data_IF_657746362019
#
_entry.id   IF_657746362019
#
_cell.length_a   1.000
_cell.length_b   1.000
_cell.length_c   1.000
_cell.angle_alpha   90.00
_cell.angle_beta   90.00
_cell.angle_gamma   90.00
#
_symmetry.space_group_name_H-M   'P 1'
#
loop_
_entity.id
_entity.type
_entity.pdbx_description
1 polymer ?
#
# COMPACT_ATOMS: atom_id res chain seq x y z
N UNK A 1 -13.24 -21.83 -28.83
CA UNK A 1 -13.67 -20.72 -27.97
C UNK A 1 -12.66 -19.41 -28.38
N UNK A 2 -11.44 -20.06 -28.18
CA UNK A 2 -10.14 -18.62 -29.05
C UNK A 2 -10.61 -17.68 -30.41
N UNK A 3 -11.07 -19.00 -31.46
CA UNK A 3 -10.92 -18.79 -32.67
C UNK A 3 -12.34 -18.10 -32.94
N UNK A 4 -13.71 -17.66 -31.90
CA UNK A 4 -14.65 -17.17 -32.16
C UNK A 4 -14.47 -15.63 -31.40
N UNK A 5 -13.47 -15.55 -30.05
CA UNK A 5 -12.77 -13.84 -29.88
C UNK A 5 -12.31 -13.34 -30.98
N UNK A 6 -11.04 -14.55 -31.36
CA UNK A 6 -10.32 -13.65 -32.56
C UNK A 6 -11.45 -13.15 -34.27
N UNK A 7 -12.44 -14.44 -34.60
CA UNK A 7 -13.12 -13.65 -35.19
C UNK A 7 -14.41 -12.44 -34.75
N UNK A 8 -14.61 -12.65 -33.82
CA UNK A 8 -15.55 -11.51 -33.38
C UNK A 8 -14.55 -9.81 -33.51
N UNK A 9 -13.35 -10.10 -32.76
CA UNK A 9 -12.52 -8.77 -33.24
C UNK A 9 -12.25 -8.39 -34.55
N UNK A 10 -12.39 -9.51 -35.97
CA UNK A 10 -12.03 -8.97 -36.79
C UNK A 10 -13.09 -8.89 -37.73
N UNK A 11 -14.17 -9.43 -36.98
CA UNK A 11 -15.62 -9.23 -37.95
C UNK A 11 -16.00 -7.66 -36.96
N UNK A 12 -15.78 -7.11 -36.18
CA UNK A 12 -16.39 -6.16 -35.65
C UNK A 12 -15.37 -4.83 -36.08
N UNK A 13 -14.26 -5.19 -36.02
CA UNK A 13 -13.11 -3.99 -37.02
C UNK A 13 -13.01 -3.38 -35.41
N UNK A 14 -12.47 -3.92 -33.91
CA UNK A 14 -12.34 -3.18 -33.28
C UNK A 14 -11.18 -2.34 -33.46
N UNK A 15 -11.16 -1.25 -32.92
CA UNK A 15 -9.85 -0.40 -32.69
C UNK A 15 -9.09 -0.51 -31.47
N UNK A 16 -7.80 -0.27 -31.35
CA UNK A 16 -7.05 -0.74 -30.18
C UNK A 16 -7.60 -0.82 -28.73
N UNK A 17 -8.01 0.84 -28.70
CA UNK A 17 -9.19 0.92 -27.35
C UNK A 17 -10.32 0.29 -27.04
N UNK A 18 -11.06 0.03 -28.00
CA UNK A 18 -12.22 -0.82 -27.92
C UNK A 18 -11.72 -2.38 -27.52
N UNK A 19 -10.42 -3.08 -28.32
CA UNK A 19 -10.08 -4.36 -28.02
C UNK A 19 -9.55 -4.15 -26.35
N UNK A 20 -8.93 -3.08 -26.10
CA UNK A 20 -8.41 -3.32 -24.35
C UNK A 20 -9.76 -3.51 -23.68
N UNK A 21 -10.55 -2.99 -23.95
CA UNK A 21 -11.70 -2.60 -23.17
C UNK A 21 -12.51 -4.71 -23.06
N UNK A 22 -12.58 -4.64 -24.52
CA UNK A 22 -13.01 -6.01 -24.70
C UNK A 22 -12.15 -7.01 -23.93
N UNK A 23 -10.66 -7.17 -23.85
CA UNK A 23 -10.22 -7.53 -22.56
C UNK A 23 -10.12 -7.93 -21.42
N UNK A 24 -10.28 -6.94 -21.25
CA UNK A 24 -10.77 -6.15 -19.62
C UNK A 24 -12.10 -6.95 -19.15
N UNK A 25 -13.08 -6.67 -19.95
CA UNK A 25 -14.54 -7.40 -19.76
C UNK A 25 -14.20 -8.72 -19.56
N UNK A 26 -13.61 -10.03 -20.63
CA UNK A 26 -13.57 -11.02 -20.56
C UNK A 26 -12.33 -11.54 -19.38
N UNK A 27 -11.45 -10.95 -19.10
CA UNK A 27 -10.60 -11.13 -17.78
C UNK A 27 -11.24 -11.03 -16.38
N UNK A 28 -12.53 -10.08 -16.77
CA UNK A 28 -13.34 -9.84 -15.49
C UNK A 28 -14.17 -11.00 -15.39
N UNK A 29 -15.12 -11.56 -16.46
CA UNK A 29 -15.96 -12.61 -16.37
C UNK A 29 -14.92 -14.07 -16.00
N UNK A 30 -13.54 -14.15 -16.48
CA UNK A 30 -12.77 -15.01 -16.06
C UNK A 30 -12.89 -15.55 -14.71
N UNK A 31 -12.26 -13.90 -14.30
CA UNK A 31 -11.85 -13.77 -12.48
C UNK A 31 -13.53 -14.37 -12.02
N UNK A 32 -14.42 -13.81 -12.23
CA UNK A 32 -15.59 -14.36 -11.52
C UNK A 32 -15.71 -15.58 -11.08
N UNK A 33 -15.58 -16.61 -12.52
CA UNK A 33 -15.37 -17.89 -12.33
C UNK A 33 -14.47 -18.92 -12.16
N UNK A 34 -13.25 -17.89 -11.17
CA UNK A 34 -11.96 -18.57 -11.56
C UNK A 34 -11.59 -19.19 -9.79
N UNK A 35 -10.85 -20.62 -9.82
CA UNK A 35 -11.32 -20.73 -8.24
C UNK A 35 -10.28 -19.68 -7.72
N UNK A 36 -9.35 -19.56 -8.20
CA UNK A 36 -8.42 -18.12 -7.37
C UNK A 36 -9.24 -16.82 -7.42
N UNK A 37 -10.23 -16.62 -7.45
CA UNK A 37 -11.15 -14.94 -7.68
C UNK A 37 -10.45 -14.25 -6.13
N UNK A 38 -9.90 -15.02 -5.29
CA UNK A 38 -9.64 -14.31 -4.12
C UNK A 38 -8.23 -13.97 -4.01
N UNK A 39 -7.38 -14.14 -5.35
CA UNK A 39 -5.91 -13.76 -5.09
C UNK A 39 -6.15 -12.75 -5.87
N UNK A 40 -5.56 -11.10 -5.67
CA UNK A 40 -5.46 -10.10 -6.17
C UNK A 40 -4.75 -10.25 -7.73
N UNK A 41 -3.67 -11.11 -8.06
CA UNK A 41 -2.98 -11.07 -9.15
C UNK A 41 -3.78 -12.07 -9.97
N UNK A 42 -4.53 -13.20 -9.97
CA UNK A 42 -5.62 -13.30 -10.61
C UNK A 42 -6.30 -12.55 -11.83
N UNK A 43 -6.45 -11.51 -11.24
CA UNK A 43 -6.32 -10.10 -12.46
C UNK A 43 -5.91 -8.88 -12.15
N UNK A 44 -5.05 -8.98 -13.59
CA UNK A 44 -4.08 -7.62 -13.45
C UNK A 44 -5.38 -6.85 -14.37
N UNK A 45 -5.26 -5.68 -14.20
CA UNK A 45 -6.06 -4.23 -14.84
C UNK A 45 -4.80 -3.64 -15.43
N UNK A 46 -5.53 -3.08 -16.79
CA UNK A 46 -4.35 -1.63 -17.76
C UNK A 46 -5.55 -0.80 -16.90
N UNK A 47 -5.03 0.18 -16.54
CA UNK A 47 -5.95 1.49 -16.42
C UNK A 47 -5.41 2.51 -16.75
N UNK A 48 -6.50 3.51 -16.82
CA UNK A 48 -5.96 4.90 -17.35
C UNK A 48 -4.88 5.30 -15.86
N UNK A 49 -3.66 5.56 -16.05
CA UNK A 49 -2.99 6.48 -15.55
C UNK A 49 -3.28 7.62 -14.48
N UNK A 50 -4.21 8.39 -15.42
CA UNK A 50 -4.90 9.25 -14.10
C UNK A 50 -5.50 9.10 -13.20
N UNK A 51 -6.24 7.31 -13.56
CA UNK A 51 -7.72 7.36 -12.10
C UNK A 51 -6.49 6.36 -10.95
N UNK A 52 -5.18 6.36 -11.18
CA UNK A 52 -4.32 6.41 -10.46
C UNK A 52 -3.92 7.14 -9.24
N UNK A 53 -3.78 7.27 -8.11
CA UNK A 53 -3.79 8.54 -7.24
C UNK A 53 -2.37 7.73 -6.16
N UNK A 54 -1.27 8.12 -6.05
CA UNK A 54 -0.32 8.04 -4.89
C UNK A 54 -0.80 7.63 -3.90
N UNK A 55 -0.32 7.19 -3.14
CA UNK A 55 -0.71 7.60 -1.17
C UNK A 55 -0.19 8.16 -0.53
N UNK A 56 -0.53 9.32 0.54
CA UNK A 56 -0.12 10.14 1.07
C UNK A 56 0.94 9.60 2.30
N UNK A 57 0.83 8.51 2.70
CA UNK A 57 1.59 7.89 3.20
C UNK A 57 2.93 6.91 2.77
N UNK A 58 3.23 7.21 1.77
CA UNK A 58 4.46 6.27 1.56
C UNK A 58 5.52 6.70 1.77
N UNK A 59 6.46 6.53 2.79
CA UNK A 59 7.60 6.68 3.35
C UNK A 59 8.65 6.17 2.70
N UNK A 60 8.56 5.68 2.05
CA UNK A 60 9.48 4.97 0.23
C UNK A 60 10.33 6.23 -0.19
N UNK A 61 11.52 6.56 0.00
CA UNK A 61 12.49 7.61 -0.85
C UNK A 61 13.33 6.12 -1.81
N UNK A 62 13.43 6.55 -2.71
CA UNK A 62 14.80 6.00 -3.49
C UNK A 62 15.56 6.73 -4.34
N UNK A 63 16.55 6.33 -3.96
CA UNK A 63 17.76 6.92 -4.68
C UNK A 63 17.83 6.89 -6.47
N UNK A 64 18.27 8.28 -7.28
CA UNK A 64 17.97 8.54 -8.62
C UNK A 64 18.72 7.03 -9.18
N UNK A 65 19.47 6.46 -8.58
CA UNK A 65 20.36 5.41 -9.52
C UNK A 65 19.53 4.33 -9.85
N UNK A 66 18.60 4.07 -8.73
CA UNK A 66 17.89 2.57 -8.29
C UNK A 66 16.37 2.97 -9.42
N UNK A 67 15.82 4.24 -9.32
CA UNK A 67 14.78 4.89 -10.36
C UNK A 67 15.42 4.62 -11.59
N UNK A 68 16.58 5.29 -11.97
CA UNK A 68 17.28 4.76 -13.34
C UNK A 68 17.42 2.66 -13.60
N UNK A 69 18.05 2.23 -13.24
CA UNK A 69 17.99 1.16 -13.07
C UNK A 69 16.23 0.17 -13.12
N UNK A 70 15.66 1.29 -12.58
CA UNK A 70 14.06 0.43 -12.57
C UNK A 70 12.89 1.21 -13.58
N UNK A 71 13.37 2.30 -14.26
CA UNK A 71 13.23 2.44 -16.05
C UNK A 71 13.87 1.87 -17.05
N UNK A 72 15.27 1.26 -16.64
CA UNK A 72 15.63 0.59 -17.61
C UNK A 72 15.16 -0.34 -17.79
N UNK A 73 14.88 -1.59 -16.19
CA UNK A 73 14.31 -2.34 -16.31
C UNK A 73 12.52 -2.71 -17.45
N UNK A 74 11.52 -1.82 -16.91
CA UNK A 74 10.82 -1.54 -17.46
C UNK A 74 10.49 -1.03 -18.79
N UNK A 75 11.56 -0.64 -19.38
CA UNK A 75 12.14 -0.34 -20.88
C UNK A 75 11.81 -1.64 -21.40
N UNK A 76 13.04 -2.41 -21.09
CA UNK A 76 13.39 -3.33 -21.86
C UNK A 76 12.29 -4.54 -21.63
N UNK A 77 12.09 -5.22 -20.45
CA UNK A 77 10.80 -6.28 -19.63
C UNK A 77 10.06 -6.06 -20.27
N UNK A 78 8.94 -4.85 -20.22
CA UNK A 78 7.95 -4.25 -19.60
C UNK A 78 7.76 -4.10 -18.19
N UNK A 79 6.14 -4.47 -17.68
CA UNK A 79 5.83 -4.86 -16.64
C UNK A 79 5.43 -5.97 -16.23
N UNK A 80 6.14 -7.04 -15.23
CA UNK A 80 6.30 -8.35 -15.03
C UNK A 80 5.96 -8.04 -13.46
N UNK A 81 5.35 -7.08 -12.88
CA UNK A 81 5.05 -6.31 -11.45
C UNK A 81 3.81 -5.56 -11.42
N UNK A 82 2.73 -6.19 -11.15
CA UNK A 82 1.68 -4.95 -11.48
C UNK A 82 1.37 -4.07 -10.29
N UNK A 83 1.30 -2.63 -9.92
CA UNK A 83 1.17 -1.75 -8.79
C UNK A 83 -0.30 -2.35 -8.30
N UNK A 84 -0.32 -2.24 -6.86
CA UNK A 84 -1.23 -2.96 -5.73
C UNK A 84 -1.99 -1.86 -5.19
N UNK A 85 -3.32 -1.94 -5.62
CA UNK A 85 -3.93 -0.53 -5.41
C UNK A 85 -5.43 -1.06 -4.29
N UNK A 86 -5.92 -0.04 -3.77
CA UNK A 86 -7.80 -0.24 -3.35
C UNK A 86 -8.13 0.77 -4.32
N UNK A 87 -9.25 0.51 -4.41
CA UNK A 87 -10.50 1.44 -5.23
C UNK A 87 -11.02 2.41 -4.10
N UNK A 88 -11.16 3.60 -4.40
CA UNK A 88 -11.69 4.63 -3.71
C UNK A 88 -13.34 5.03 -4.45
N UNK A 89 -13.85 4.90 -3.84
CA UNK A 89 -15.43 4.96 -3.93
C UNK A 89 -15.88 6.64 -4.20
N UNK A 90 -15.46 7.44 -3.20
CA UNK A 90 -15.63 8.83 -3.15
C UNK A 90 -14.52 9.61 -4.24
N UNK A 91 -13.83 9.24 -4.25
CA UNK A 91 -12.74 9.67 -5.07
C UNK A 91 -12.95 9.15 -6.46
N UNK A 92 -13.42 7.87 -6.73
CA UNK A 92 -13.64 7.09 -8.03
C UNK A 92 -12.02 7.05 -8.88
N UNK A 93 -10.78 6.80 -7.47
CA UNK A 93 -9.44 6.53 -7.66
C UNK A 93 -9.06 5.36 -7.44
N UNK A 94 -8.03 4.64 -8.03
CA UNK A 94 -7.03 3.33 -7.78
C UNK A 94 -6.01 4.25 -6.74
N UNK A 95 -6.07 4.09 -5.14
CA UNK A 95 -5.31 4.75 -4.63
C UNK A 95 -3.99 3.06 -4.23
N UNK A 96 -2.60 3.96 -4.68
CA UNK A 96 -1.82 2.98 -4.77
C UNK A 96 -1.15 2.72 -3.10
N UNK A 97 -1.15 1.09 -2.80
CA UNK A 97 -0.72 0.79 -1.36
C UNK A 97 0.42 0.36 -1.89
N UNK A 98 1.03 -0.24 -3.11
CA UNK A 98 2.57 -0.37 -3.39
C UNK A 98 2.73 -0.45 -4.72
N UNK A 99 4.40 0.17 -5.07
CA UNK A 99 4.37 0.12 -6.47
C UNK A 99 4.43 0.92 -6.87
N UNK A 100 4.78 2.33 -6.30
CA UNK A 100 4.82 3.85 -6.28
C UNK A 100 5.78 4.48 -6.85
N UNK A 101 6.66 3.60 -7.06
CA UNK A 101 7.72 3.69 -8.39
C UNK A 101 7.90 3.29 -9.43
N UNK A 102 6.95 2.05 -9.80
CA UNK A 102 6.49 1.84 -11.08
C UNK A 102 5.46 2.86 -11.34
N UNK A 103 4.50 3.36 -10.86
CA UNK A 103 3.59 4.29 -11.48
C UNK A 103 4.28 5.69 -11.82
N UNK A 104 5.14 5.66 -10.95
CA UNK A 104 5.71 7.47 -11.24
C UNK A 104 6.66 6.97 -12.44
N UNK A 105 8.08 6.20 -12.40
CA UNK A 105 8.52 5.31 -13.63
C UNK A 105 7.38 5.96 -15.13
N UNK A 106 6.28 4.95 -15.32
CA UNK A 106 5.33 5.66 -16.12
C UNK A 106 5.16 6.64 -16.56
N UNK A 107 4.61 7.08 -15.16
CA UNK A 107 4.14 8.62 -15.49
C UNK A 107 4.79 9.54 -16.15
N UNK A 108 6.16 9.53 -15.19
CA UNK A 108 6.93 10.27 -16.08
C UNK A 108 7.98 9.93 -17.60
N UNK A 109 8.11 9.06 -17.46
CA UNK A 109 8.59 8.73 -19.28
C UNK A 109 7.41 8.73 -20.38
N UNK A 110 7.34 9.57 -21.23
CA UNK A 110 6.38 9.51 -22.21
C UNK A 110 6.55 8.09 -23.03
N UNK A 111 7.54 7.62 -23.31
CA UNK A 111 7.67 6.21 -24.07
C UNK A 111 7.14 4.78 -23.58
N UNK A 112 7.08 5.25 -21.77
CA UNK A 112 6.46 3.75 -21.45
C UNK A 112 4.87 4.33 -21.39
N UNK A 113 4.55 5.49 -21.15
CA UNK A 113 3.13 5.79 -21.17
C UNK A 113 2.68 5.58 -22.49
N UNK A 114 3.22 5.84 -23.68
CA UNK A 114 2.94 5.93 -24.92
C UNK A 114 2.66 4.24 -25.57
N UNK A 115 3.97 3.16 -24.84
CA UNK A 115 4.01 1.71 -25.27
C UNK A 115 3.24 1.28 -24.47
N UNK A 116 2.14 1.93 -23.15
CA UNK A 116 1.24 1.07 -22.59
C UNK A 116 -0.09 1.83 -22.76
N UNK A 117 -0.04 2.55 -23.75
CA UNK A 117 -1.52 2.61 -24.29
C UNK A 117 -2.16 4.37 -23.00
N UNK A 118 -1.26 4.86 -22.58
CA UNK A 118 -2.06 5.97 -21.02
C UNK A 118 -2.18 5.08 -20.08
N UNK A 119 -1.91 3.66 -19.95
CA UNK A 119 -2.19 2.53 -19.06
C UNK A 119 -1.09 2.19 -17.67
N UNK A 120 -1.74 2.13 -16.58
CA UNK A 120 -0.56 1.30 -15.44
C UNK A 120 -1.10 0.11 -15.46
N UNK A 121 -0.36 -1.36 -15.30
CA UNK A 121 -1.14 -2.80 -14.92
C UNK A 121 -1.10 -2.42 -13.36
N UNK A 122 -1.99 -2.56 -12.61
CA UNK A 122 -2.50 -2.58 -11.57
C UNK A 122 -3.46 -4.01 -10.80
N UNK A 123 -3.19 -4.65 -9.65
CA UNK A 123 -4.35 -5.25 -8.89
C UNK A 123 -5.00 -4.31 -7.85
N UNK A 124 -6.27 -4.96 -7.71
CA UNK A 124 -7.15 -4.06 -6.78
C UNK A 124 -7.34 -5.16 -5.56
N UNK A 125 -6.55 -4.61 -4.11
CA UNK A 125 -7.31 -5.37 -2.90
C UNK A 125 -8.85 -5.28 -2.67
N UNK A 126 -9.35 -6.15 -2.40
CA UNK A 126 -10.83 -6.70 -1.87
C UNK A 126 -10.95 -5.42 -0.46
N UNK A 127 -9.98 -4.61 -0.13
CA UNK A 127 -10.25 -4.23 1.45
C UNK A 127 -10.62 -2.53 1.27
N UNK A 128 -11.30 -2.35 2.44
CA UNK A 128 -12.01 -1.09 2.66
C UNK A 128 -10.50 0.22 3.03
N UNK A 129 -11.58 1.32 2.64
CA UNK A 129 -10.16 2.54 2.80
C UNK A 129 -9.51 2.20 3.82
N UNK A 130 -10.03 2.17 5.17
CA UNK A 130 -9.68 2.38 6.44
C UNK A 130 -8.39 1.16 6.36
N UNK A 131 -8.60 -0.28 6.22
CA UNK A 131 -7.08 -1.06 6.22
C UNK A 131 -6.10 -0.74 4.97
N UNK A 132 -6.70 0.40 4.06
CA UNK A 132 -5.37 0.87 3.51
C UNK A 132 -4.00 1.29 3.40
N UNK A 133 -3.86 1.86 5.03
CA UNK A 133 -3.04 2.31 5.73
C UNK A 133 -1.97 1.15 6.42
N UNK A 134 -2.75 0.13 6.81
CA UNK A 134 -2.41 -1.06 7.59
C UNK A 134 -1.79 -2.41 5.72
N UNK A 135 -2.32 -1.94 5.18
CA UNK A 135 -1.98 -2.66 4.03
C UNK A 135 -0.41 -1.75 3.10
N UNK A 136 -0.66 -0.62 3.22
CA UNK A 136 0.80 0.17 2.72
C UNK A 136 1.84 -0.79 3.65
N UNK A 137 2.12 -0.50 4.81
CA UNK A 137 3.01 -0.78 5.74
C UNK A 137 3.25 -2.35 5.76
N UNK A 138 2.26 -3.20 5.72
CA UNK A 138 2.72 -4.60 5.67
C UNK A 138 3.35 -5.16 4.55
N UNK A 139 2.88 -4.64 2.91
CA UNK A 139 3.31 -4.45 1.99
C UNK A 139 4.98 -3.50 1.99
N UNK A 140 5.20 -2.92 2.59
CA UNK A 140 6.69 -1.53 2.84
C UNK A 140 7.21 -3.02 3.86
N UNK A 141 6.81 -2.95 5.24
CA UNK A 141 7.83 -3.67 5.87
C UNK A 141 8.13 -5.23 5.17
N UNK A 142 7.38 -6.08 4.27
CA UNK A 142 7.92 -7.45 4.16
C UNK A 142 9.22 -6.98 3.09
N UNK A 143 9.10 -5.85 2.64
CA UNK A 143 10.29 -5.83 1.59
C UNK A 143 11.66 -5.37 2.15
N UNK A 144 11.93 -5.16 3.50
CA UNK A 144 13.23 -5.04 3.92
C UNK A 144 13.50 -3.00 4.63
N UNK A 145 14.49 -2.18 4.22
CA UNK A 145 14.50 -1.46 5.81
C UNK A 145 13.61 -0.27 4.69
N UNK A 146 13.06 0.38 5.93
CA UNK A 146 12.31 1.69 6.21
C UNK A 146 13.10 2.57 6.75
N UNK A 147 12.83 4.03 6.33
CA UNK A 147 13.48 5.08 7.04
C UNK A 147 12.52 5.03 8.61
N UNK A 148 13.13 5.52 9.31
CA UNK A 148 12.67 5.73 10.63
C UNK A 148 11.67 6.61 10.77
N UNK A 149 12.04 7.66 9.71
CA UNK A 149 10.81 8.58 9.88
C UNK A 149 9.52 8.49 9.39
N UNK A 150 9.56 7.59 8.47
CA UNK A 150 8.43 7.15 7.29
C UNK A 150 7.95 6.43 8.50
N UNK A 151 8.26 5.34 9.49
CA UNK A 151 7.39 4.42 10.01
C UNK A 151 6.55 5.59 11.04
N UNK A 152 7.61 6.32 11.61
CA UNK A 152 6.97 7.05 12.77
C UNK A 152 5.80 8.31 12.16
N UNK A 153 6.07 8.65 11.11
CA UNK A 153 4.58 9.22 10.56
C UNK A 153 3.28 8.45 10.35
N UNK A 154 3.87 7.15 10.19
CA UNK A 154 2.73 6.15 9.93
C UNK A 154 2.13 5.70 10.61
N UNK A 155 3.16 5.31 11.94
CA UNK A 155 2.25 5.20 13.49
C UNK A 155 1.86 6.25 13.52
N UNK A 156 1.92 7.59 13.81
CA UNK A 156 1.16 8.99 14.00
C UNK A 156 0.32 8.65 13.82
N UNK A 157 -0.35 8.56 12.12
CA UNK A 157 -1.42 8.34 11.39
C UNK A 157 -2.20 7.56 11.97
N UNK A 158 -1.81 6.37 12.14
CA UNK A 158 -2.71 5.23 12.51
C UNK A 158 -3.05 5.44 14.05
N UNK A 159 -2.65 5.87 15.01
CA UNK A 159 -3.06 6.55 16.46
C UNK A 159 -4.04 7.77 16.01
N UNK A 160 -3.45 8.53 15.12
CA UNK A 160 -4.60 9.45 14.98
C UNK A 160 -6.31 9.08 14.22
N UNK A 161 -5.93 7.97 13.60
CA UNK A 161 -7.34 7.15 13.85
C UNK A 161 -7.73 6.62 14.23
N UNK A 162 -7.40 6.76 15.77
CA UNK A 162 -7.96 5.65 16.81
C UNK A 162 -7.62 4.25 16.99
N UNK A 163 -6.48 3.99 16.17
CA UNK A 163 -6.15 2.72 16.36
C UNK A 163 -5.38 2.65 17.58
N UNK A 164 -5.69 1.41 18.27
CA UNK A 164 -4.66 1.15 19.85
C UNK A 164 -3.55 0.18 19.55
N UNK A 165 -2.80 0.76 20.35
CA UNK A 165 -1.18 0.44 20.19
C UNK A 165 -0.66 -1.55 19.72
N UNK A 166 -2.09 -2.10 20.92
CA UNK A 166 -1.68 -3.72 20.07
C UNK A 166 -2.07 -4.23 18.84
N UNK A 167 -2.81 -3.49 18.32
CA UNK A 167 -3.42 -3.17 16.74
C UNK A 167 -2.47 -3.33 16.24
N UNK A 168 -1.93 -1.83 16.05
CA UNK A 168 -0.42 -1.30 15.47
C UNK A 168 0.62 -2.64 15.51
N UNK A 169 0.77 -2.89 17.04
CA UNK A 169 1.91 -4.28 16.78
C UNK A 169 1.72 -4.77 16.13
N UNK A 170 0.37 -5.53 16.19
CA UNK A 170 0.10 -6.93 15.49
C UNK A 170 0.24 -6.49 14.16
N UNK A 171 -0.53 -5.59 13.38
CA UNK A 171 -0.28 -5.14 12.23
C UNK A 171 1.05 -4.81 11.42
N UNK A 172 1.28 -4.23 12.18
CA UNK A 172 2.88 -3.64 11.55
C UNK A 172 3.91 -4.81 11.72
N UNK A 173 3.32 -6.08 12.60
CA UNK A 173 4.81 -7.13 13.36
C UNK A 173 5.68 -6.65 13.91
N UNK A 174 5.64 -5.03 14.29
CA UNK A 174 6.64 -4.36 15.49
C UNK A 174 6.22 -4.90 16.53
N UNK A 175 7.65 -4.44 17.72
CA UNK A 175 7.62 -4.75 19.36
C UNK A 175 6.79 -3.87 19.96
N UNK A 176 6.50 -3.88 21.22
CA UNK A 176 5.74 -2.60 22.41
C UNK A 176 6.90 -1.40 22.28
N UNK A 177 8.19 -1.94 21.94
CA UNK A 177 9.69 -1.37 22.64
C UNK A 177 10.05 -0.62 21.90
N UNK A 178 9.95 -0.79 19.95
CA UNK A 178 10.04 -0.30 18.89
C UNK A 178 8.67 0.70 18.55
N UNK A 179 7.49 0.48 18.81
CA UNK A 179 6.36 1.20 18.76
C UNK A 179 6.76 2.46 19.64
N UNK A 180 6.97 2.38 20.82
CA UNK A 180 7.09 3.26 21.83
C UNK A 180 8.41 4.51 21.49
N UNK A 181 9.51 3.85 20.85
CA UNK A 181 10.56 4.38 20.19
C UNK A 181 9.83 5.56 19.13
N UNK A 182 9.09 4.85 18.92
CA UNK A 182 8.80 5.96 17.08
C UNK A 182 7.30 6.53 17.31
N UNK A 183 6.65 6.40 18.90
CA UNK A 183 6.05 7.49 19.29
C UNK A 183 6.80 8.47 19.84
N UNK A 184 8.00 8.36 20.15
CA UNK A 184 8.89 9.59 20.77
C UNK A 184 9.39 10.29 19.50
N UNK A 185 9.80 9.92 19.03
CA UNK A 185 10.20 10.29 17.44
C UNK A 185 9.14 11.50 17.03
N UNK A 186 8.38 11.47 17.10
CA UNK A 186 7.23 11.77 16.31
C UNK A 186 6.25 13.37 17.14
N UNK A 187 7.29 13.22 18.79
CA UNK A 187 6.77 13.78 19.21
C UNK A 187 5.02 13.46 20.08
N UNK A 188 4.48 12.39 19.78
CA UNK A 188 3.33 12.24 20.19
C UNK A 188 2.79 12.74 21.27
N UNK A 189 3.84 12.59 22.38
CA UNK A 189 3.78 12.54 23.91
C UNK A 189 3.43 14.67 24.05
N UNK A 190 3.39 14.72 23.13
CA UNK A 190 2.97 16.28 23.46
C UNK A 190 1.38 16.55 23.25
N UNK A 191 0.77 15.73 21.96
CA UNK A 191 -0.72 15.64 21.75
C UNK A 191 -1.49 14.87 22.72
N UNK A 192 -0.75 14.07 23.86
CA UNK A 192 -1.82 13.59 24.79
C UNK A 192 -1.33 13.81 26.44
N UNK A 193 -0.57 15.02 26.34
CA UNK A 193 -0.90 16.34 27.90
C UNK A 193 -1.90 15.79 28.26
N UNK A 194 -2.87 16.23 27.72
CA UNK A 194 -4.64 16.31 28.45
C UNK A 194 -5.46 14.90 28.70
N UNK A 195 -5.26 13.55 28.20
CA UNK A 195 -5.66 12.46 28.06
C UNK A 195 -4.95 12.02 29.45
N UNK A 196 -5.66 11.23 30.57
CA UNK A 196 -4.62 10.10 31.41
C UNK A 196 -4.54 9.13 30.64
N UNK A 197 -3.53 9.16 30.48
CA UNK A 197 -2.88 7.77 29.57
C UNK A 197 -2.06 6.73 30.67
N UNK A 198 -2.29 6.04 31.09
CA UNK A 198 -2.63 4.97 32.21
C UNK A 198 -1.06 4.37 30.95
N UNK A 199 0.01 4.78 31.18
CA UNK A 199 1.19 4.10 30.78
C UNK A 199 1.02 2.70 31.29
N UNK A 200 1.65 1.90 30.21
CA UNK A 200 1.94 0.65 30.54
C UNK A 200 3.34 0.44 31.26
N UNK A 201 2.91 0.39 33.10
CA UNK A 201 3.95 0.04 33.43
C UNK A 201 4.22 -1.69 33.21
N UNK A 202 5.19 -2.34 33.10
CA UNK A 202 5.41 -3.51 33.40
C UNK A 202 5.36 -3.71 34.89
N UNK A 203 4.85 -5.19 35.05
CA UNK A 203 4.41 -5.62 36.48
C UNK A 203 5.69 -5.50 37.65
N UNK A 204 6.76 -5.40 37.17
CA UNK A 204 8.08 -5.42 37.78
C UNK A 204 7.81 -4.05 38.18
N UNK A 205 7.64 -3.17 36.83
CA UNK A 205 7.81 -1.45 37.63
C UNK A 205 6.92 -1.36 38.18
N UNK A 206 6.12 -1.64 38.36
CA UNK A 206 4.52 -1.58 39.51
C UNK A 206 5.08 -2.35 40.78
N UNK A 207 5.88 -2.94 41.04
CA UNK A 207 6.40 -3.58 42.00
C UNK A 207 7.44 -3.68 42.39
N UNK A 208 8.50 -2.33 42.06
CA UNK A 208 9.70 -1.84 42.34
C UNK A 208 8.97 0.00 42.95
N UNK A 209 8.19 0.24 42.54
CA UNK A 209 7.08 1.69 42.71
C UNK A 209 6.93 1.18 43.92
N UNK A 210 6.15 0.56 43.76
CA UNK A 210 5.27 -0.04 45.58
C UNK A 210 6.75 -0.58 46.53
N UNK A 211 7.32 -1.01 46.04
CA UNK A 211 8.69 -1.49 47.39
C UNK A 211 9.45 0.01 47.75
N UNK A 212 9.83 0.47 46.76
CA UNK A 212 10.20 1.86 47.59
C UNK A 212 9.23 3.38 47.90
N UNK A 213 7.78 2.64 48.25
CA UNK A 213 6.33 3.48 48.40
C UNK A 213 6.80 3.09 49.94
N UNK A 214 6.76 2.18 50.45
CA UNK A 214 6.81 1.14 51.50
C UNK A 214 7.96 1.40 52.32
N UNK A 215 9.38 1.80 51.85
CA UNK A 215 10.73 1.98 52.42
C UNK A 215 10.20 3.67 52.90
N UNK A 216 9.80 4.45 52.40
CA UNK A 216 10.18 5.90 52.69
C UNK A 216 8.42 6.10 53.37
N UNK A 217 8.01 5.26 54.15
CA UNK A 217 6.92 5.74 54.88
C UNK A 217 6.92 5.02 56.64
N UNK A 218 8.18 4.24 56.64
CA UNK A 218 8.58 4.17 58.22
C UNK A 218 10.31 4.96 58.50
#
# INVERSE_FOLDING_TARGET
MINKIQKYITDKKLNEEEQIVFFENIKELIHKISPLKNQPVNRVLWVDINKVSPNDYNPNSVAKKEMGLLYTSILHDGYTQPVVTIYDEEQKKYIIIDGFHRYFTCKSNPEILERNKGRLPIVVLNKNINDRMASTVRHNRARGMHSVTGMSSMVFNMLENGWQDQDICNELGMSVEELVKLKHITGFSKLFQDKEYKSWETKNQILLKKKYKNENND
#
